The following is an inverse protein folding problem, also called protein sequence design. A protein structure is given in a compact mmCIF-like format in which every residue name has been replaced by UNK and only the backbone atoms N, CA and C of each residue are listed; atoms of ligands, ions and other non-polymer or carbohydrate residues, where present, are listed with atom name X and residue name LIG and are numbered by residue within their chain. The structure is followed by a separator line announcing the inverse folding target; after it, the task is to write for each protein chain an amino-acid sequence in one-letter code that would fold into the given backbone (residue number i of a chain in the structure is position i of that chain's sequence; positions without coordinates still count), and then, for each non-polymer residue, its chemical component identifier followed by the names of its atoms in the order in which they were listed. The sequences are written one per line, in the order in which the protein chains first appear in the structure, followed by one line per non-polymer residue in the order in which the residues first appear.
data_IF_261338216999
#
_entry.id   IF_261338216999
#
_cell.length_a   1.000
_cell.length_b   1.000
_cell.length_c   1.000
_cell.angle_alpha   90.00
_cell.angle_beta   90.00
_cell.angle_gamma   90.00
#
_symmetry.space_group_name_H-M   'P 1'
#
loop_
_entity.id
_entity.type
_entity.pdbx_description
1 polymer ?
#
# COMPACT_ATOMS: atom_id res chain seq x y z
N UNK A 1 -5.89 5.24 6.10
CA UNK A 1 -4.69 4.40 5.37
C UNK A 1 -4.87 4.58 4.65
N UNK A 2 -3.60 4.77 3.75
CA UNK A 2 -3.54 4.66 1.97
C UNK A 2 -2.14 4.10 1.90
N UNK A 3 -2.09 2.40 1.27
CA UNK A 3 -1.12 1.88 0.83
C UNK A 3 -0.59 2.16 -0.42
N UNK A 4 1.25 2.33 -0.35
CA UNK A 4 1.27 2.43 -1.79
C UNK A 4 1.60 0.43 -1.90
N UNK A 5 1.17 0.04 -2.89
CA UNK A 5 0.74 -1.38 -2.81
C UNK A 5 2.09 -1.92 -3.38
N UNK A 6 3.33 -2.20 -2.53
CA UNK A 6 4.43 -2.75 -3.49
C UNK A 6 3.86 -4.43 -3.68
N UNK A 7 3.69 -4.28 -5.48
CA UNK A 7 3.30 -4.91 -6.25
C UNK A 7 2.44 -4.53 -7.21
N UNK A 8 2.41 -3.37 -7.67
CA UNK A 8 2.60 -2.71 -8.91
C UNK A 8 3.36 -3.21 -9.71
N UNK A 9 3.52 -3.15 -11.04
CA UNK A 9 4.50 -3.35 -11.73
C UNK A 9 5.76 -2.17 -11.34
N UNK A 10 5.01 -0.62 -11.16
CA UNK A 10 5.65 0.20 -10.89
C UNK A 10 6.71 0.53 -9.69
N UNK A 11 6.23 -0.07 -8.83
CA UNK A 11 6.66 -0.76 -7.58
C UNK A 11 7.95 -1.79 -8.23
N UNK A 12 7.66 -2.66 -8.34
CA UNK A 12 8.76 -3.99 -9.23
C UNK A 12 10.14 -2.89 -9.59
N UNK A 13 9.48 -2.02 -10.57
CA UNK A 13 10.02 -0.77 -11.03
C UNK A 13 11.13 -0.17 -10.30
N UNK A 14 10.79 0.21 -9.28
CA UNK A 14 10.76 1.42 -8.34
C UNK A 14 12.06 0.22 -7.32
N UNK A 15 12.23 -0.41 -6.87
CA UNK A 15 12.70 -1.13 -5.93
C UNK A 15 14.01 -1.52 -6.79
N UNK A 16 13.96 -1.56 -7.90
CA UNK A 16 14.84 -2.13 -8.75
C UNK A 16 15.61 -0.93 -9.28
N UNK A 17 15.63 0.23 -9.26
CA UNK A 17 16.32 1.68 -9.80
C UNK A 17 16.87 1.71 -8.44
N UNK A 18 16.20 1.70 -7.53
CA UNK A 18 16.88 1.89 -5.94
C UNK A 18 17.57 1.01 -5.65
N UNK A 19 17.48 0.03 -5.44
CA UNK A 19 18.06 -1.47 -5.29
C UNK A 19 17.64 -1.42 -3.66
N UNK A 20 16.46 -0.95 -3.17
CA UNK A 20 16.23 -1.07 -1.74
C UNK A 20 14.70 -2.51 -1.99
N UNK A 21 15.97 -3.43 -1.43
CA UNK A 21 14.76 -4.70 -1.44
C UNK A 21 14.38 -5.08 0.46
N UNK A 22 14.94 -4.41 1.11
CA UNK A 22 14.62 -4.52 2.64
C UNK A 22 13.25 -3.63 2.81
N UNK A 23 13.07 -2.81 2.01
CA UNK A 23 11.83 -2.30 2.67
C UNK A 23 10.86 -3.19 2.15
N UNK A 24 9.68 -3.44 2.90
CA UNK A 24 8.43 -4.34 2.59
C UNK A 24 7.36 -3.65 2.14
N UNK A 25 7.24 -2.63 2.17
CA UNK A 25 6.02 -1.84 2.20
C UNK A 25 6.24 -0.36 2.63
N UNK A 26 5.70 0.45 2.07
CA UNK A 26 5.58 1.99 2.58
C UNK A 26 3.77 1.99 2.63
N UNK A 27 3.60 2.58 4.07
CA UNK A 27 2.38 2.77 4.46
C UNK A 27 1.75 4.09 5.19
N UNK A 28 1.46 4.48 4.32
CA UNK A 28 0.82 6.28 4.70
C UNK A 28 0.06 6.08 5.77
N UNK A 29 0.32 6.31 6.80
CA UNK A 29 -1.16 6.32 8.43
C UNK A 29 -1.04 7.42 8.76
N UNK A 30 -2.57 7.76 9.06
CA UNK A 30 -3.36 9.00 9.67
C UNK A 30 -3.36 8.67 11.25
N UNK A 31 -3.67 9.37 12.01
CA UNK A 31 -3.64 8.86 13.60
C UNK A 31 -4.66 10.12 14.11
N UNK A 32 -5.00 9.70 15.64
CA UNK A 32 -5.03 10.66 16.52
C UNK A 32 -6.51 11.58 16.23
N UNK A 33 -6.36 12.76 16.03
CA UNK A 33 -7.75 13.80 15.99
C UNK A 33 -8.27 13.73 14.50
N UNK A 34 -7.59 13.10 13.53
CA UNK A 34 -7.87 13.14 12.38
C UNK A 34 -8.86 11.90 11.57
N UNK A 35 -8.54 11.07 12.56
CA UNK A 35 -9.31 9.89 12.72
C UNK A 35 -10.63 9.78 13.72
N UNK A 36 -10.17 10.47 14.57
CA UNK A 36 -11.55 11.00 15.77
C UNK A 36 -12.71 11.63 14.85
N UNK A 37 -11.89 12.60 14.00
CA UNK A 37 -13.60 13.68 13.79
C UNK A 37 -13.53 13.59 12.38
N UNK A 38 -13.21 12.00 11.64
CA UNK A 38 -13.19 11.47 10.31
C UNK A 38 -12.70 12.51 9.22
N UNK A 39 -12.05 13.77 9.32
CA UNK A 39 -11.67 14.39 8.52
C UNK A 39 -10.98 14.02 7.80
N UNK A 40 -10.05 13.33 7.48
CA UNK A 40 -8.99 12.34 7.05
C UNK A 40 -10.15 11.68 5.42
N UNK A 41 -11.07 11.26 5.73
CA UNK A 41 -11.74 11.09 4.41
C UNK A 41 -12.11 12.19 3.65
N UNK A 42 -12.15 13.01 3.75
CA UNK A 42 -12.68 13.94 3.17
C UNK A 42 -11.13 14.69 1.96
N UNK A 43 -10.34 14.40 2.65
CA UNK A 43 -9.47 14.16 1.72
C UNK A 43 -8.87 13.27 0.58
N UNK A 44 -8.05 13.71 -0.41
CA UNK A 44 -7.81 13.03 -1.57
C UNK A 44 -6.19 12.27 -1.15
N UNK A 45 -5.80 11.08 -1.38
CA UNK A 45 -4.56 10.49 -1.10
C UNK A 45 -4.04 10.18 -2.33
N UNK A 46 -2.37 10.22 -2.56
CA UNK A 46 -1.83 9.66 -3.30
C UNK A 46 -0.44 9.21 -2.77
N UNK A 47 0.36 8.29 -3.39
CA UNK A 47 1.54 7.40 -3.07
C UNK A 47 2.56 7.78 -4.16
N UNK A 48 3.07 8.42 -3.87
CA UNK A 48 4.74 8.42 -5.16
C UNK A 48 5.90 7.48 -4.45
N UNK A 49 7.22 7.59 -5.01
CA UNK A 49 8.54 7.03 -4.41
C UNK A 49 8.53 7.66 -3.31
N UNK A 50 8.72 7.20 -2.24
CA UNK A 50 8.88 7.09 -1.30
C UNK A 50 8.02 7.86 -0.33
N UNK A 51 7.23 8.39 -0.65
CA UNK A 51 6.35 9.73 0.36
C UNK A 51 4.84 9.34 -0.02
N UNK A 52 4.02 9.52 1.06
CA UNK A 52 2.72 9.55 0.42
C UNK A 52 2.33 11.11 0.51
N UNK A 53 1.38 11.63 -0.37
CA UNK A 53 0.70 12.93 -0.94
C UNK A 53 -0.29 13.33 -0.20
N UNK A 54 -0.97 13.84 -0.11
CA UNK A 54 -1.86 14.91 0.01
C UNK A 54 -2.80 15.80 -0.18
N UNK A 55 -4.53 16.08 -0.79
CA UNK A 55 -5.38 17.01 -1.06
C UNK A 55 -6.01 17.58 -0.23
N UNK A 56 -6.18 18.42 -0.04
CA UNK A 56 -7.20 18.98 1.12
C UNK A 56 -8.24 19.99 0.04
N UNK A 57 -9.48 19.65 0.30
CA UNK A 57 -10.71 19.98 -0.97
C UNK A 57 -10.49 21.78 -0.34
N UNK A 58 -10.92 21.99 0.57
CA UNK A 58 -11.28 23.47 0.99
C UNK A 58 -10.45 23.73 2.92
N UNK A 59 -10.61 25.22 2.60
CA UNK A 59 -10.12 25.76 3.75
C UNK A 59 -10.36 25.14 5.53
N UNK A 60 -12.17 25.07 5.59
CA UNK A 60 -12.40 24.34 6.95
C UNK A 60 -11.90 22.83 6.49
N UNK A 61 -11.78 22.09 5.50
CA UNK A 61 -10.92 20.67 5.83
C UNK A 61 -9.44 20.87 6.39
N UNK A 62 -8.90 21.65 5.86
CA UNK A 62 -7.48 22.09 6.00
C UNK A 62 -8.01 22.58 7.90
N UNK A 63 -8.48 23.85 8.22
CA UNK A 63 -8.31 23.86 9.21
C UNK A 63 -8.60 22.98 10.40
N UNK A 64 -9.03 21.76 10.27
CA UNK A 64 -9.11 20.56 10.98
C UNK A 64 -8.46 19.53 10.82
N UNK A 65 -7.33 19.28 9.57
CA UNK A 65 -7.05 18.06 9.92
C UNK A 65 -4.86 18.87 10.43
N UNK A 66 -4.72 17.66 10.74
CA UNK A 66 -3.52 17.58 11.46
C UNK A 66 -2.58 16.82 10.60
N UNK A 67 -1.66 17.64 10.01
CA UNK A 67 -0.48 17.08 9.64
C UNK A 67 0.90 16.57 10.07
N UNK A 68 0.27 16.47 11.45
CA UNK A 68 1.18 15.99 12.52
C UNK A 68 0.85 14.55 12.89
N UNK A 69 -0.16 14.59 12.85
CA UNK A 69 -0.92 13.07 12.44
C UNK A 69 -1.08 12.23 11.41
N UNK A 70 -0.47 12.34 10.39
CA UNK A 70 -0.14 11.30 9.16
C UNK A 70 1.25 11.50 8.69
N UNK A 71 1.97 10.52 8.67
CA UNK A 71 3.19 9.89 7.84
C UNK A 71 3.15 9.01 7.15
N UNK A 72 4.06 8.92 5.93
CA UNK A 72 4.59 7.75 5.45
C UNK A 72 5.71 6.78 6.11
N UNK A 73 5.30 5.55 6.36
CA UNK A 73 6.63 4.50 7.22
C UNK A 73 6.77 3.51 6.33
N UNK A 74 8.12 3.49 6.30
CA UNK A 74 8.99 2.53 5.50
C UNK A 74 9.04 1.22 6.58
N UNK A 75 8.25 0.14 5.83
CA UNK A 75 8.21 -0.92 7.15
C UNK A 75 9.65 -1.84 6.49
N UNK A 76 10.15 -2.23 7.97
CA UNK A 76 10.99 -3.35 7.59
C UNK A 76 10.90 -4.61 8.67
N UNK A 77 10.77 -5.83 8.31
CA UNK A 77 10.94 -6.91 8.83
C UNK A 77 11.83 -8.05 8.72
N UNK A 78 12.34 -9.14 9.43
CA UNK A 78 13.00 -10.05 8.76
C UNK A 78 11.89 -11.28 9.42
N UNK A 79 10.86 -11.03 9.49
CA UNK A 79 9.66 -12.21 9.98
C UNK A 79 8.75 -12.45 8.64
N UNK A 80 8.67 -13.57 8.14
CA UNK A 80 8.09 -13.70 7.07
C UNK A 80 6.88 -13.78 6.84
N UNK A 81 5.76 -13.50 8.26
CA UNK A 81 4.48 -13.70 8.36
C UNK A 81 4.03 -12.44 8.65
N UNK A 82 5.08 -11.54 9.13
CA UNK A 82 4.66 -10.39 9.86
C UNK A 82 4.40 -9.56 8.29
N UNK A 83 6.19 -9.93 7.52
CA UNK A 83 6.01 -9.91 5.61
C UNK A 83 4.95 -9.53 5.21
N UNK A 84 4.23 -10.84 5.20
CA UNK A 84 2.87 -11.42 4.94
C UNK A 84 1.66 -10.84 4.83
N UNK A 85 1.56 -10.35 6.46
CA UNK A 85 0.64 -9.49 6.88
C UNK A 85 0.80 -7.87 6.58
N UNK A 86 1.91 -7.28 6.35
CA UNK A 86 2.21 -5.78 6.02
C UNK A 86 1.37 -6.18 4.53
N UNK A 87 2.37 -7.08 3.59
CA UNK A 87 1.29 -7.00 2.11
C UNK A 87 0.12 -6.83 2.54
N UNK A 88 -0.71 -7.61 3.09
CA UNK A 88 -2.23 -7.86 3.04
C UNK A 88 -2.84 -6.42 3.50
N UNK A 89 -2.18 -5.10 4.24
CA UNK A 89 -2.82 -4.32 4.62
C UNK A 89 -3.05 -3.71 3.28
N UNK A 90 -4.60 -2.87 3.44
CA UNK A 90 -5.20 -2.32 2.15
C UNK A 90 -5.30 -0.64 2.81
N UNK A 91 -5.74 -0.04 1.83
CA UNK A 91 -6.07 1.16 1.75
C UNK A 91 -7.36 1.15 2.74
N UNK A 92 -7.58 2.39 4.08
CA UNK A 92 -8.75 2.12 4.95
C UNK A 92 -8.59 1.35 6.08
N UNK A 93 -7.59 0.10 5.74
CA UNK A 93 -7.48 -0.78 7.14
C UNK A 93 -7.21 0.18 8.17
N UNK A 94 -7.85 -0.45 9.26
CA UNK A 94 -6.78 -0.28 10.52
C UNK A 94 -6.04 -0.75 11.08
N UNK A 95 -4.38 -0.32 11.33
CA UNK A 95 -3.50 -1.21 12.20
C UNK A 95 -2.69 -0.97 13.09
N UNK A 96 -1.95 -1.88 13.58
CA UNK A 96 -1.38 -1.49 15.01
C UNK A 96 0.15 -1.90 14.64
N UNK A 97 1.09 -0.78 14.53
CA UNK A 97 2.63 -1.44 14.43
C UNK A 97 3.41 -1.57 15.50
N UNK A 98 3.81 -2.40 16.20
CA UNK A 98 4.90 -2.14 17.03
C UNK A 98 6.39 -2.55 15.93
N UNK A 99 7.36 -1.98 16.85
CA UNK A 99 8.35 -2.12 16.60
C UNK A 99 9.51 -0.86 16.86
N UNK A 100 10.37 -0.87 16.28
CA UNK A 100 11.56 -0.05 16.79
C UNK A 100 12.03 0.96 15.20
N UNK A 101 12.04 2.03 15.31
CA UNK A 101 13.11 3.14 14.20
C UNK A 101 14.56 2.33 14.12
N UNK A 102 14.13 2.54 12.50
CA UNK A 102 15.83 1.79 12.14
C UNK A 102 16.34 2.56 11.04
N UNK A 103 17.29 2.53 11.46
CA UNK A 103 18.69 3.25 10.19
C UNK A 103 18.89 2.11 9.22
N UNK A 104 19.00 1.57 7.93
CA UNK A 104 19.37 0.79 6.76
C UNK A 104 20.48 1.31 6.18
N UNK A 105 21.54 0.41 5.35
CA UNK A 105 22.09 0.43 4.66
C UNK A 105 22.29 -0.24 3.54
N UNK A 106 22.23 -0.67 2.40
CA UNK A 106 22.38 -1.81 1.25
C UNK A 106 24.03 -1.52 1.44
N UNK A 107 24.91 -1.69 1.58
CA UNK A 107 26.16 -2.40 1.46
C UNK A 107 26.83 -2.52 0.09
N UNK A 108 25.91 -3.54 -0.98
CA UNK A 108 26.21 -3.87 -2.28
C UNK A 108 26.21 -2.71 -2.71
N UNK A 109 25.59 -1.66 -2.50
CA UNK A 109 24.96 -0.19 -3.45
C UNK A 109 24.98 0.81 -2.72
N UNK A 110 25.61 1.10 -1.69
CA UNK A 110 25.52 2.59 -0.92
C UNK A 110 24.32 3.32 -0.41
N UNK A 111 23.21 2.60 -1.04
CA UNK A 111 21.97 3.14 -0.72
C UNK A 111 21.84 2.94 0.98
N UNK A 112 21.19 4.38 1.16
CA UNK A 112 21.07 4.41 2.83
C UNK A 112 19.44 5.02 3.00
N UNK A 113 18.75 4.65 3.79
CA UNK A 113 18.24 5.52 4.50
C UNK A 113 17.93 5.25 6.07
N UNK A 114 17.82 6.92 6.67
CA UNK A 114 17.76 6.96 7.91
C UNK A 114 16.12 7.33 8.50
N UNK A 115 15.93 7.05 9.44
CA UNK A 115 14.38 7.44 10.00
C UNK A 115 14.20 8.86 10.68
N UNK A 116 13.30 9.13 10.64
CA UNK A 116 12.60 10.70 11.04
C UNK A 116 12.13 9.97 12.94
N UNK A 117 12.45 11.07 13.95
CA UNK A 117 12.74 11.04 15.36
C UNK A 117 11.60 11.78 15.41
N UNK A 118 11.00 12.99 14.52
CA UNK A 118 10.44 13.84 15.04
C UNK A 118 9.11 14.06 14.15
N UNK A 119 7.82 14.39 14.98
CA UNK A 119 6.49 14.43 14.16
C UNK A 119 5.85 15.83 13.43
N UNK A 120 7.10 16.56 13.75
CA UNK A 120 6.73 18.39 13.33
C UNK A 120 7.45 18.38 12.15
N UNK A 121 8.69 17.32 11.58
CA UNK A 121 9.35 17.83 10.59
C UNK A 121 8.51 17.42 8.94
N UNK A 122 9.25 17.99 7.95
CA UNK A 122 8.56 17.61 6.77
C UNK A 122 9.28 17.70 5.74
N UNK A 123 9.05 17.40 5.34
CA UNK A 123 9.51 16.95 3.23
C UNK A 123 10.90 16.20 3.21
N UNK A 124 11.88 15.89 2.49
CA UNK A 124 12.25 14.82 2.33
C UNK A 124 13.42 14.51 3.38
N UNK A 125 13.23 12.92 4.16
CA UNK A 125 13.65 12.69 5.77
C UNK A 125 12.61 12.86 6.53
N UNK A 126 11.35 13.20 6.76
CA UNK A 126 10.40 13.07 7.08
C UNK A 126 9.28 12.16 7.36
N UNK A 127 9.52 10.69 6.80
CA UNK A 127 9.01 9.58 6.64
C UNK A 127 10.22 8.54 7.83
N UNK A 128 9.43 7.78 8.73
CA UNK A 128 9.45 6.47 9.42
C UNK A 128 10.32 6.05 9.09
N UNK A 129 11.11 5.15 9.15
CA UNK A 129 11.58 3.55 8.74
C UNK A 129 10.95 2.63 10.27
N UNK A 130 10.45 1.68 10.45
CA UNK A 130 10.77 1.27 10.96
C UNK A 130 10.07 -0.44 10.91
N UNK A 131 11.83 -1.00 11.86
CA UNK A 131 11.86 -2.40 11.82
C UNK A 131 10.72 -3.17 12.98
N UNK A 132 9.26 -3.74 12.27
CA UNK A 132 8.41 -3.85 12.58
C UNK A 132 8.57 -5.17 13.64
N UNK A 133 7.95 -5.71 15.02
CA UNK A 133 8.21 -6.70 15.68
C UNK A 133 6.94 -7.08 15.91
N UNK A 134 5.70 -6.39 15.52
CA UNK A 134 4.19 -7.08 15.19
C UNK A 134 3.38 -5.92 14.54
N UNK A 135 2.84 -6.74 13.95
CA UNK A 135 1.96 -6.21 13.08
C UNK A 135 0.39 -7.00 13.36
N UNK A 136 -0.89 -6.01 12.88
CA UNK A 136 -1.78 -6.33 12.68
C UNK A 136 -3.05 -5.62 12.27
N UNK A 137 -3.58 -6.45 11.35
CA UNK A 137 -4.68 -5.51 10.90
C UNK A 137 -6.21 -5.78 11.62
N UNK A 138 -5.98 -4.73 12.49
CA UNK A 138 -7.62 -4.78 13.58
C UNK A 138 -9.03 -4.46 12.98
N UNK A 139 -9.00 -3.35 11.55
CA UNK A 139 -10.14 -3.81 11.39
C UNK A 139 -9.96 -3.50 9.66
N UNK A 140 -10.67 -4.60 8.59
CA UNK A 140 -10.67 -4.31 7.28
C UNK A 140 -11.88 -3.78 6.68
N UNK A 141 -10.99 -2.56 6.10
CA UNK A 141 -12.28 -1.89 5.40
C UNK A 141 -12.75 -2.47 4.36
N UNK A 142 -13.65 -1.85 3.90
CA UNK A 142 -14.70 -2.39 2.19
C UNK A 142 -14.42 -3.57 2.54
N UNK A 143 -14.68 -4.75 3.10
CA UNK A 143 -14.32 -6.28 3.14
C UNK A 143 -15.34 -6.56 1.98
N UNK A 144 -16.77 -6.48 1.98
CA UNK A 144 -17.57 -6.50 0.94
C UNK A 144 -17.34 -6.25 -0.76
N UNK A 145 -16.25 -4.93 -0.42
CA UNK A 145 -16.68 -4.25 -2.28
C UNK A 145 -15.18 -5.41 -2.58
N UNK A 146 -14.15 -5.85 -1.63
CA UNK A 146 -12.74 -6.47 -1.60
C UNK A 146 -13.28 -7.61 -2.29
N UNK A 147 -14.33 -8.21 -1.69
CA UNK A 147 -14.78 -9.67 -1.93
C UNK A 147 -15.60 -9.64 -3.61
N UNK A 148 -16.87 -8.73 -3.79
CA UNK A 148 -17.02 -8.88 -4.94
C UNK A 148 -16.28 -8.46 -5.81
N UNK A 149 -15.28 -7.76 -5.73
CA UNK A 149 -14.07 -7.22 -6.83
C UNK A 149 -13.62 -8.34 -7.19
N UNK A 150 -12.86 -9.22 -6.60
CA UNK A 150 -11.96 -10.53 -6.42
C UNK A 150 -13.21 -11.45 -7.64
N UNK A 151 -14.12 -11.45 -6.68
CA UNK A 151 -15.11 -12.90 -6.96
C UNK A 151 -15.91 -12.18 -8.41
N UNK A 152 -15.93 -10.97 -9.13
CA UNK A 152 -15.87 -10.79 -10.41
C UNK A 152 -14.72 -10.74 -11.39
N UNK A 153 -13.56 -10.36 -10.90
CA UNK A 153 -12.32 -10.52 -11.64
C UNK A 153 -12.15 -11.96 -11.75
N UNK A 154 -12.14 -13.00 -10.87
CA UNK A 154 -12.23 -14.36 -11.42
C UNK A 154 -13.65 -15.07 -12.00
N UNK A 155 -14.57 -14.25 -12.08
CA UNK A 155 -15.82 -14.39 -13.05
C UNK A 155 -15.30 -13.91 -14.83
N UNK A 156 -14.47 -13.02 -14.53
CA UNK A 156 -14.53 -12.32 -15.93
C UNK A 156 -12.83 -12.91 -16.52
N UNK A 157 -12.10 -13.80 -15.39
CA UNK A 157 -11.07 -14.12 -16.16
C UNK A 157 -11.44 -15.95 -16.87
N UNK A 158 -12.57 -16.62 -16.07
CA UNK A 158 -13.19 -17.60 -16.53
C UNK A 158 -13.80 -17.21 -17.93
N UNK A 159 -14.86 -16.26 -17.85
CA UNK A 159 -15.10 -15.90 -19.25
C UNK A 159 -14.74 -15.60 -20.42
N UNK A 160 -13.19 -15.33 -20.18
CA UNK A 160 -12.45 -15.02 -21.00
C UNK A 160 -11.53 -16.25 -21.78
N UNK A 161 -11.37 -17.29 -20.73
CA UNK A 161 -10.63 -18.40 -21.41
C UNK A 161 -11.92 -19.27 -21.74
N UNK A 162 -13.12 -19.29 -21.49
CA UNK A 162 -14.11 -19.82 -21.28
C UNK A 162 -14.40 -19.46 -23.74
N UNK A 163 -14.26 -17.61 -23.99
CA UNK A 163 -14.56 -17.44 -25.09
C UNK A 163 -13.37 -17.55 -26.05
N UNK A 164 -12.20 -17.78 -25.28
CA UNK A 164 -11.01 -18.11 -26.28
C UNK A 164 -10.77 -19.62 -26.43
N UNK A 165 -11.41 -20.89 -25.01
CA UNK A 165 -11.78 -22.07 -26.06
C UNK A 165 -12.72 -22.25 -26.37
N UNK A 166 -13.69 -21.59 -27.45
CA UNK A 166 -14.71 -21.56 -28.22
C UNK A 166 -14.29 -20.95 -29.47
N UNK A 167 -13.31 -20.16 -29.55
CA UNK A 167 -12.74 -19.74 -30.75
C UNK A 167 -11.70 -20.51 -31.56
N UNK A 168 -10.77 -21.83 -30.75
CA UNK A 168 -10.45 -23.21 -30.69
C UNK A 168 -10.68 -24.33 -31.11
N UNK A 169 -11.89 -24.34 -30.75
CA UNK A 169 -12.88 -25.81 -30.94
C UNK A 169 -13.80 -24.99 -32.16
N UNK A 170 -12.81 -25.43 -33.42
CA UNK A 170 -13.37 -25.02 -34.66
C UNK A 170 -14.56 -26.31 -34.81
N UNK A 171 -15.46 -25.94 -35.19
CA UNK A 171 -16.38 -27.16 -35.62
C UNK A 171 -16.32 -28.00 -37.12
N UNK A 172 -15.45 -29.23 -36.94
CA UNK A 172 -15.52 -29.82 -38.10
C UNK A 172 -16.91 -29.90 -39.43
N UNK A 173 -15.80 -29.09 -40.34
CA UNK A 173 -17.42 -29.09 -41.38
C UNK A 173 -17.87 -30.10 -41.66
N UNK A 174 -19.33 -30.63 -41.40
CA UNK A 174 -19.47 -31.93 -42.06
C UNK A 174 -19.77 -31.75 -44.03
N UNK A 175 -18.91 -32.03 -44.51
CA UNK A 175 -19.54 -32.31 -46.22
C UNK A 175 -20.32 -33.18 -45.98
N UNK A 176 -21.46 -32.92 -46.31
CA UNK A 176 -22.84 -33.81 -46.82
C UNK A 176 -22.34 -33.63 -48.26
N UNK A 177 -21.67 -35.05 -49.00
CA UNK A 177 -22.28 -35.31 -50.38
C UNK A 177 -23.66 -35.84 -50.42
#
# INVERSE_FOLDING_TARGET
MTDYESGSLGDIYHHRQWKDFLNVKDLCVVWGTNVQSDVFRKLRYSSGPWTCFFQIPDRQTGKQFRADQLSNNHILTDNIDLHRLVMRAAPGDEVRISGMLANYQNQATGFERETSISRTDTGNGACETIFVTDFSITKKANHLWRMVYRVAGWAASLAILGFIATLLVRPAKRFYR
#
